data_IF_514738023811
#
_entry.id   IF_514738023811
#
_cell.length_a   1.000
_cell.length_b   1.000
_cell.length_c   1.000
_cell.angle_alpha   90.00
_cell.angle_beta   90.00
_cell.angle_gamma   90.00
#
_symmetry.space_group_name_H-M   'P 1'
#
loop_
_entity.id
_entity.type
_entity.pdbx_description
1 polymer ?
#
# COMPACT_ATOMS: atom_id res chain seq x y z
N UNK A 1 54.06 -9.22 2.40
CA UNK A 1 53.83 -8.52 1.50
C UNK A 1 53.13 -9.06 0.80
N UNK A 2 52.15 -9.40 0.59
CA UNK A 2 51.28 -9.92 -0.34
C UNK A 2 49.85 -9.08 -0.55
N UNK A 3 49.75 -8.13 -2.04
CA UNK A 3 48.98 -7.43 -2.82
C UNK A 3 48.18 -8.59 -3.65
N UNK A 4 46.98 -8.94 -3.73
CA UNK A 4 46.08 -9.62 -4.90
C UNK A 4 45.81 -8.49 -4.99
N UNK A 5 45.30 -8.36 -6.39
CA UNK A 5 44.66 -7.51 -7.56
C UNK A 5 43.04 -8.20 -7.30
N UNK A 6 42.63 -7.14 -7.02
CA UNK A 6 41.09 -7.47 -7.33
C UNK A 6 40.88 -7.27 -8.80
N UNK A 7 40.42 -8.15 -9.70
CA UNK A 7 40.31 -8.09 -10.76
C UNK A 7 38.79 -7.44 -11.31
N UNK A 8 38.89 -6.27 -12.70
CA UNK A 8 37.72 -6.07 -12.93
C UNK A 8 36.40 -6.98 -12.85
N UNK A 9 35.35 -7.00 -12.75
CA UNK A 9 34.38 -7.92 -13.01
C UNK A 9 32.76 -7.07 -13.92
N UNK A 10 33.18 -6.74 -15.18
CA UNK A 10 32.70 -6.09 -15.97
C UNK A 10 32.18 -7.60 -17.16
N UNK A 11 31.31 -7.72 -17.71
CA UNK A 11 30.61 -8.65 -18.63
C UNK A 11 29.78 -9.28 -17.62
N UNK A 12 28.80 -10.04 -18.00
CA UNK A 12 27.78 -10.11 -18.78
C UNK A 12 26.20 -9.77 -18.26
N UNK A 13 25.53 -8.67 -19.26
CA UNK A 13 24.44 -8.89 -19.14
C UNK A 13 23.50 -9.34 -20.18
N UNK A 14 22.45 -10.14 -20.13
CA UNK A 14 21.69 -10.48 -21.79
C UNK A 14 21.34 -9.34 -22.49
N UNK A 15 21.12 -8.56 -23.79
CA UNK A 15 20.30 -7.96 -24.29
C UNK A 15 18.84 -8.86 -24.51
N UNK A 16 17.95 -7.48 -25.10
CA UNK A 16 16.74 -7.78 -25.56
C UNK A 16 15.97 -8.97 -24.72
N UNK A 17 15.15 -8.56 -23.19
CA UNK A 17 13.88 -8.58 -22.90
C UNK A 17 13.29 -7.26 -22.75
N UNK A 18 11.76 -6.82 -23.62
CA UNK A 18 11.59 -5.74 -23.67
C UNK A 18 10.36 -5.51 -22.38
N UNK A 19 11.38 -4.74 -21.31
CA UNK A 19 10.57 -4.47 -19.68
C UNK A 19 9.02 -3.37 -19.83
N UNK A 20 8.46 -4.11 -19.27
CA UNK A 20 6.88 -3.50 -19.22
C UNK A 20 7.43 -2.42 -18.92
N UNK A 21 6.52 -1.40 -19.38
CA UNK A 21 6.30 -0.15 -18.79
C UNK A 21 5.94 0.91 -17.86
N UNK A 22 7.29 0.78 -17.13
CA UNK A 22 6.63 1.46 -15.75
C UNK A 22 6.33 2.62 -15.92
N UNK A 23 5.50 3.00 -14.84
CA UNK A 23 5.23 4.80 -14.34
C UNK A 23 6.45 5.16 -13.77
N UNK A 24 6.42 5.86 -15.14
CA UNK A 24 7.62 7.40 -14.77
C UNK A 24 7.66 8.70 -13.38
N UNK A 25 6.57 8.53 -12.95
CA UNK A 25 5.78 9.15 -12.16
C UNK A 25 6.82 9.20 -10.66
N UNK A 26 6.63 8.49 -9.82
CA UNK A 26 7.82 8.47 -8.69
C UNK A 26 9.39 9.05 -9.04
N UNK A 27 9.79 8.76 -10.37
CA UNK A 27 11.42 9.08 -10.81
C UNK A 27 11.42 10.94 -11.11
N UNK A 28 10.12 11.21 -11.32
CA UNK A 28 9.66 12.66 -11.99
C UNK A 28 9.68 13.28 -10.50
N UNK A 29 8.96 12.82 -9.71
CA UNK A 29 8.59 13.25 -8.10
C UNK A 29 10.14 13.77 -7.42
N UNK A 30 11.08 12.75 -7.50
CA UNK A 30 12.33 12.90 -7.15
C UNK A 30 13.42 13.75 -8.02
N UNK A 31 13.17 14.14 -9.45
CA UNK A 31 14.50 14.65 -10.34
C UNK A 31 13.95 15.86 -9.92
N UNK A 32 12.62 16.42 -9.86
CA UNK A 32 12.35 17.96 -9.87
C UNK A 32 13.81 19.09 -9.54
N UNK A 33 14.41 19.65 -9.62
CA UNK A 33 15.17 20.95 -9.81
C UNK A 33 15.30 21.74 -8.56
N UNK A 34 13.77 21.59 -8.21
CA UNK A 34 13.38 22.72 -7.14
C UNK A 34 13.48 22.01 -5.73
N UNK A 35 13.75 21.04 -5.67
CA UNK A 35 13.71 20.21 -4.51
C UNK A 35 15.22 20.54 -3.56
N UNK A 36 16.54 20.44 -4.05
CA UNK A 36 17.88 20.48 -4.18
C UNK A 36 17.98 19.11 -3.13
N UNK A 37 17.52 18.43 -3.65
CA UNK A 37 18.39 16.61 -4.24
C UNK A 37 19.40 16.82 -5.01
N UNK A 38 20.32 15.94 -4.98
CA UNK A 38 21.42 15.29 -5.70
C UNK A 38 21.18 13.90 -6.05
N UNK A 39 21.04 13.77 -7.31
CA UNK A 39 21.31 12.41 -7.64
C UNK A 39 22.50 11.89 -8.84
N UNK A 40 23.00 11.70 -8.33
CA UNK A 40 24.41 11.45 -9.66
C UNK A 40 24.17 9.99 -10.17
N UNK A 41 23.41 9.07 -9.81
CA UNK A 41 23.34 7.62 -10.67
C UNK A 41 22.00 7.59 -10.62
N UNK A 42 21.09 7.79 -11.70
CA UNK A 42 19.57 7.60 -11.40
C UNK A 42 19.43 6.54 -12.02
N UNK A 43 20.13 5.55 -12.69
CA UNK A 43 20.22 4.00 -12.55
C UNK A 43 20.08 3.45 -11.28
N UNK A 44 21.25 3.66 -10.09
CA UNK A 44 21.14 3.19 -9.36
C UNK A 44 19.80 3.51 -8.35
N UNK A 45 19.31 4.76 -8.63
CA UNK A 45 18.29 5.01 -7.83
C UNK A 45 17.16 4.56 -8.23
N UNK A 46 16.75 4.36 -9.84
CA UNK A 46 15.40 3.21 -9.83
C UNK A 46 15.61 1.81 -9.17
N UNK A 47 16.81 1.02 -8.99
CA UNK A 47 17.12 -0.13 -8.86
C UNK A 47 16.54 0.00 -7.48
N UNK A 48 17.21 0.73 -6.01
CA UNK A 48 16.84 0.72 -4.92
C UNK A 48 15.39 1.65 -4.54
N UNK A 49 14.56 2.50 -5.53
CA UNK A 49 13.41 2.95 -5.11
C UNK A 49 12.32 1.78 -5.84
N UNK A 50 12.91 0.90 -6.46
CA UNK A 50 12.21 -0.63 -7.22
C UNK A 50 11.97 -1.64 -5.86
N UNK A 51 13.29 -1.44 -5.05
CA UNK A 51 14.05 -2.55 -3.86
C UNK A 51 12.89 -1.97 -2.59
N UNK A 52 13.10 -0.79 -2.53
CA UNK A 52 12.67 -0.45 -1.32
C UNK A 52 11.32 0.57 -0.87
N UNK A 53 10.69 0.84 -2.04
CA UNK A 53 10.10 1.93 -2.13
C UNK A 53 10.48 3.38 -2.13
N UNK A 54 9.87 4.56 -2.88
CA UNK A 54 9.70 5.51 -2.12
C UNK A 54 9.57 6.21 -1.26
N UNK A 55 7.82 5.49 -0.03
CA UNK A 55 7.14 6.04 1.23
C UNK A 55 8.53 5.82 1.70
N UNK A 56 9.11 4.50 2.14
CA UNK A 56 9.97 3.72 2.79
C UNK A 56 11.27 4.27 3.01
N UNK A 57 12.00 4.90 1.96
CA UNK A 57 13.39 5.56 1.65
C UNK A 57 12.65 7.14 1.97
N UNK A 58 12.58 7.62 0.71
CA UNK A 58 11.99 9.05 1.01
C UNK A 58 10.99 9.69 1.95
N UNK A 59 9.98 8.92 2.32
CA UNK A 59 9.13 9.47 3.29
C UNK A 59 9.57 9.22 4.72
N UNK A 60 10.22 8.58 4.74
CA UNK A 60 11.04 7.71 6.18
C UNK A 60 11.90 8.80 6.67
N UNK A 61 12.92 9.14 6.04
CA UNK A 61 14.01 9.78 5.89
C UNK A 61 14.48 11.17 5.53
N UNK A 62 13.24 11.70 5.04
CA UNK A 62 13.59 12.93 4.14
C UNK A 62 13.61 14.35 5.37
N UNK A 63 12.83 14.02 6.64
CA UNK A 63 12.86 15.47 7.47
C UNK A 63 14.43 15.30 7.95
N UNK A 64 15.55 14.14 8.38
CA UNK A 64 16.70 14.44 8.49
C UNK A 64 17.48 15.58 7.91
N UNK A 65 17.22 14.87 6.55
CA UNK A 65 17.77 15.84 5.15
C UNK A 65 17.27 17.48 5.12
N UNK A 66 16.04 17.83 5.09
CA UNK A 66 15.65 18.85 5.06
C UNK A 66 15.63 19.60 6.18
N UNK A 67 15.56 21.11 5.50
CA UNK A 67 15.51 22.36 6.27
C UNK A 67 13.90 22.75 6.72
N UNK A 68 13.79 22.08 8.00
CA UNK A 68 12.07 22.68 8.32
C UNK A 68 11.29 23.48 7.90
N UNK A 69 12.03 24.79 7.76
CA UNK A 69 11.46 26.19 7.38
C UNK A 69 11.29 26.08 5.96
N UNK A 70 12.22 25.93 5.00
CA UNK A 70 12.42 25.92 3.39
C UNK A 70 11.49 24.66 2.52
N UNK A 71 11.43 23.54 3.84
CA UNK A 71 11.19 22.61 2.83
C UNK A 71 11.67 21.47 1.84
N UNK A 72 12.76 22.29 1.52
CA UNK A 72 13.95 21.39 0.62
C UNK A 72 15.01 21.33 1.15
N UNK A 73 15.48 20.25 0.64
CA UNK A 73 16.91 19.13 1.07
C UNK A 73 17.88 20.35 1.06
N UNK A 74 18.63 20.02 2.28
CA UNK A 74 20.11 20.70 2.65
C UNK A 74 21.24 20.44 1.60
N UNK A 75 21.69 21.83 1.27
CA UNK A 75 22.66 22.14 0.59
C UNK A 75 23.77 20.90 0.42
N UNK A 76 23.77 20.49 -0.78
CA UNK A 76 24.79 19.12 -0.93
C UNK A 76 24.15 17.59 -0.31
N UNK A 77 22.98 17.77 -0.03
CA UNK A 77 22.24 16.03 0.46
C UNK A 77 22.31 15.27 -0.90
N UNK A 78 22.61 14.26 -1.01
CA UNK A 78 23.03 13.10 -1.84
C UNK A 78 21.38 11.83 -1.72
N UNK A 79 20.86 11.72 -3.05
CA UNK A 79 20.19 10.31 -2.88
C UNK A 79 20.60 9.12 -1.92
N UNK A 80 22.14 9.12 -2.29
CA UNK A 80 22.81 8.12 -1.53
C UNK A 80 22.74 8.46 -0.11
N UNK A 81 23.06 9.57 0.39
CA UNK A 81 22.94 9.69 2.10
C UNK A 81 21.61 9.48 2.61
N UNK A 82 20.09 9.76 2.21
CA UNK A 82 19.10 8.78 2.30
C UNK A 82 19.38 7.23 2.11
N UNK A 83 20.01 6.36 1.17
CA UNK A 83 19.98 5.06 1.35
C UNK A 83 21.17 4.59 1.85
N UNK A 84 22.14 5.37 2.75
CA UNK A 84 22.91 5.22 3.68
C UNK A 84 21.88 4.90 5.08
N UNK A 85 21.66 6.08 4.97
CA UNK A 85 20.80 6.01 6.39
C UNK A 85 19.66 5.08 6.70
N UNK A 86 19.02 4.98 5.64
CA UNK A 86 17.91 3.51 5.15
C UNK A 86 18.78 2.35 5.77
N UNK A 87 19.72 1.89 5.30
CA UNK A 87 20.61 0.73 5.47
C UNK A 87 20.88 0.86 6.65
N UNK A 88 21.88 2.04 7.14
CA UNK A 88 22.04 1.98 8.90
C UNK A 88 21.25 1.20 9.61
N UNK A 89 19.65 2.19 9.75
CA UNK A 89 18.50 2.09 10.20
C UNK A 89 18.11 0.31 10.02
N UNK A 90 18.31 -0.40 8.93
CA UNK A 90 18.20 -1.76 8.66
C UNK A 90 18.53 -2.72 9.36
N UNK A 91 20.47 -2.56 9.07
CA UNK A 91 21.38 -2.67 9.42
C UNK A 91 21.42 -3.15 11.02
N UNK A 92 20.67 -1.98 11.98
CA UNK A 92 20.95 -1.38 13.10
C UNK A 92 19.51 -2.20 13.90
N UNK A 93 18.43 -2.29 13.26
CA UNK A 93 17.38 -3.15 13.63
C UNK A 93 17.23 -4.16 13.39
N UNK A 94 18.22 -4.89 12.52
CA UNK A 94 18.70 -6.50 12.22
C UNK A 94 19.65 -6.91 13.27
N UNK A 95 20.24 -5.97 13.82
CA UNK A 95 21.29 -6.30 15.41
C UNK A 95 20.21 -6.41 16.04
N UNK A 96 19.57 -5.01 16.53
CA UNK A 96 18.45 -5.40 17.70
C UNK A 96 17.41 -6.83 17.20
N UNK A 97 16.69 -7.05 16.40
CA UNK A 97 16.08 -8.09 15.87
C UNK A 97 16.64 -9.47 16.73
N UNK A 98 17.87 -9.47 16.20
CA UNK A 98 19.13 -11.00 16.71
C UNK A 98 19.28 -11.10 17.73
N UNK A 99 19.44 -9.75 18.80
CA UNK A 99 19.71 -9.69 20.31
C UNK A 99 18.93 -9.15 20.76
N UNK A 100 17.54 -9.00 20.60
CA UNK A 100 16.31 -8.90 21.65
C UNK A 100 15.32 -10.07 21.91
N UNK A 101 15.66 -11.68 22.21
CA UNK A 101 14.92 -12.33 22.38
C UNK A 101 14.46 -12.37 24.00
N UNK A 102 14.88 -11.19 24.81
CA UNK A 102 14.65 -10.88 26.36
C UNK A 102 14.86 -9.77 26.87
N UNK A 103 13.77 -8.71 27.67
CA UNK A 103 13.82 -8.04 28.35
C UNK A 103 15.51 -7.79 29.37
N UNK A 104 15.95 -8.79 29.12
CA UNK A 104 17.72 -8.49 29.88
C UNK A 104 18.43 -8.29 28.92
N UNK A 105 18.51 -8.61 27.59
CA UNK A 105 19.14 -8.26 26.65
C UNK A 105 19.14 -6.72 26.03
N UNK A 106 18.10 -6.35 26.32
CA UNK A 106 17.42 -4.80 26.38
C UNK A 106 18.49 -3.58 27.08
N UNK A 107 18.83 -4.42 28.28
CA UNK A 107 19.54 -3.58 29.33
C UNK A 107 21.09 -3.97 29.08
N UNK A 108 21.43 -4.70 28.58
CA UNK A 108 22.82 -5.31 28.51
C UNK A 108 23.40 -4.14 27.23
N UNK A 109 22.63 -4.79 26.31
CA UNK A 109 22.76 -3.37 24.99
C UNK A 109 22.86 -1.61 25.97
N UNK A 110 21.57 -1.25 26.65
CA UNK A 110 22.12 -0.06 26.94
C UNK A 110 23.21 0.04 28.00
N UNK A 111 23.90 -0.98 28.28
CA UNK A 111 24.88 -0.94 29.22
C UNK A 111 26.27 -0.87 27.92
N UNK A 112 26.52 -1.54 27.19
CA UNK A 112 27.50 -1.74 26.21
C UNK A 112 27.59 -0.47 25.17
N UNK A 113 26.14 0.85 25.03
CA UNK A 113 26.21 1.91 24.54
C UNK A 113 26.46 2.85 25.41
N UNK A 114 26.21 2.83 26.79
CA UNK A 114 26.69 3.71 27.62
C UNK A 114 28.54 3.70 28.06
N UNK A 115 28.73 2.24 27.58
CA UNK A 115 30.52 2.08 28.15
C UNK A 115 30.98 2.69 26.71
N UNK A 116 30.81 2.69 25.70
CA UNK A 116 31.02 3.47 24.06
C UNK A 116 32.08 4.44 24.28
N UNK A 117 33.40 4.56 23.45
CA UNK A 117 34.15 6.11 23.45
C UNK A 117 33.72 6.44 22.41
N UNK A 118 32.66 6.44 21.18
CA UNK A 118 32.13 7.24 20.10
C UNK A 118 31.00 8.04 20.73
N UNK A 119 31.72 9.28 20.73
CA UNK A 119 31.48 10.71 21.66
C UNK A 119 30.08 10.60 21.01
N UNK A 120 29.85 10.80 19.68
CA UNK A 120 28.66 11.41 18.66
C UNK A 120 27.40 10.20 19.66
N UNK A 121 27.52 8.81 19.00
CA UNK A 121 26.47 7.70 19.49
C UNK A 121 26.23 8.60 21.64
N UNK A 122 27.25 8.38 22.04
CA UNK A 122 27.06 9.16 23.78
C UNK A 122 26.24 10.42 23.57
N UNK A 123 25.89 11.77 22.32
CA UNK A 123 25.65 12.79 22.35
C UNK A 123 23.88 12.29 22.40
N UNK A 124 24.08 11.62 21.12
CA UNK A 124 22.99 11.04 20.53
C UNK A 124 21.58 10.31 21.65
N UNK A 125 22.14 9.11 22.36
CA UNK A 125 21.99 8.47 23.16
C UNK A 125 21.27 9.60 24.14
N UNK A 126 22.78 10.12 24.92
CA UNK A 126 22.15 11.73 26.15
C UNK A 126 21.02 11.89 25.81
N UNK A 127 20.95 12.79 24.59
CA UNK A 127 19.84 13.64 23.74
C UNK A 127 18.34 12.62 23.99
N UNK A 128 18.68 11.69 23.22
CA UNK A 128 17.20 10.87 22.78
C UNK A 128 16.87 10.36 24.86
N UNK A 129 17.72 10.26 25.79
CA UNK A 129 17.27 9.84 26.92
C UNK A 129 17.00 10.72 27.97
N UNK A 130 17.16 12.17 27.21
CA UNK A 130 16.64 13.76 27.55
C UNK A 130 15.55 14.25 27.36
N UNK A 131 14.76 13.69 25.84
CA UNK A 131 13.61 13.95 25.38
C UNK A 131 12.76 12.84 25.81
N UNK A 132 13.42 11.44 26.14
CA UNK A 132 12.30 10.66 26.59
C UNK A 132 11.99 10.75 27.90
N UNK A 133 12.96 11.41 28.67
CA UNK A 133 12.41 12.09 30.41
C UNK A 133 11.65 13.02 30.38
N UNK A 134 12.03 14.22 29.30
CA UNK A 134 11.59 15.42 29.29
C UNK A 134 10.00 15.17 28.76
N UNK A 135 9.46 14.17 28.19
CA UNK A 135 8.23 13.52 27.84
C UNK A 135 7.83 13.09 28.90
N UNK A 136 8.52 12.19 29.40
CA UNK A 136 8.14 11.23 30.70
C UNK A 136 7.32 12.47 32.13
N UNK A 137 8.33 13.18 32.38
CA UNK A 137 7.97 14.32 33.41
C UNK A 137 7.14 14.92 32.67
N UNK A 138 6.88 15.63 31.68
CA UNK A 138 5.78 16.76 30.76
C UNK A 138 3.98 15.67 31.22
N UNK A 139 4.34 14.46 30.95
CA UNK A 139 3.02 13.15 31.04
C UNK A 139 2.74 13.53 32.56
N UNK A 140 3.85 12.78 33.26
CA UNK A 140 3.56 12.99 34.83
C UNK A 140 3.33 14.40 35.25
N UNK A 141 3.39 14.99 34.78
CA UNK A 141 2.74 16.59 35.61
C UNK A 141 1.41 16.86 35.29
N UNK A 142 0.72 15.76 34.53
CA UNK A 142 -0.91 16.05 33.77
C UNK A 142 -1.52 14.66 34.01
N UNK A 143 -1.40 14.31 35.34
CA UNK A 143 -2.40 13.12 35.84
C UNK A 143 -3.45 13.24 36.73
N UNK A 144 -4.66 12.64 37.09
CA UNK A 144 -4.59 11.16 36.99
C UNK A 144 -5.37 10.68 35.61
N UNK A 145 -5.26 9.63 35.04
CA UNK A 145 -6.38 8.61 34.10
C UNK A 145 -5.71 8.08 33.25
N UNK A 146 -4.55 7.60 32.64
CA UNK A 146 -4.23 6.24 31.85
C UNK A 146 -3.81 6.94 30.08
N UNK A 147 -2.59 6.17 29.99
CA UNK A 147 -2.02 6.71 28.72
C UNK A 147 -2.49 5.41 28.00
N UNK A 148 -3.39 5.57 26.67
CA UNK A 148 -4.30 4.79 26.22
C UNK A 148 -3.69 5.16 24.72
N UNK A 149 -2.14 4.83 24.57
CA UNK A 149 -1.62 4.16 23.14
C UNK A 149 -1.76 2.53 24.14
N UNK A 150 -2.68 2.37 22.84
CA UNK A 150 -3.87 0.82 23.19
C UNK A 150 -2.81 0.07 22.84
N UNK A 151 -2.17 -0.83 24.11
CA UNK A 151 -1.58 -2.47 24.00
C UNK A 151 -2.46 -3.17 23.69
N UNK A 152 -2.47 -4.29 22.77
CA UNK A 152 -3.40 -5.16 22.88
C UNK A 152 -4.86 -5.83 23.70
N UNK A 153 -4.04 -5.42 25.00
CA UNK A 153 -5.11 -5.18 26.07
C UNK A 153 -6.38 -4.04 25.75
N UNK A 154 -6.27 -3.32 25.01
CA UNK A 154 -7.52 -2.22 24.86
C UNK A 154 -7.66 -2.23 23.43
N UNK A 155 -7.84 -2.74 22.47
CA UNK A 155 -8.37 -3.16 21.66
C UNK A 155 -10.00 -3.75 21.60
N UNK A 156 -10.92 -3.13 21.19
CA UNK A 156 -12.41 -3.68 21.68
C UNK A 156 -12.81 -5.10 20.90
N UNK A 157 -12.81 -6.21 21.64
CA UNK A 157 -13.06 -7.84 21.13
C UNK A 157 -13.40 -7.89 19.75
N UNK A 158 -14.62 -6.60 19.08
CA UNK A 158 -14.74 -6.78 18.24
C UNK A 158 -14.40 -6.45 16.68
N UNK A 159 -13.33 -5.60 17.28
CA UNK A 159 -12.32 -4.53 16.01
C UNK A 159 -11.34 -5.93 16.74
N UNK A 160 -10.55 -6.60 17.56
CA UNK A 160 -9.68 -7.81 17.07
C UNK A 160 -9.94 -8.84 16.71
N UNK A 161 -11.41 -9.21 17.11
CA UNK A 161 -11.66 -10.71 16.34
C UNK A 161 -12.29 -10.35 14.88
N UNK A 162 -12.36 -9.24 14.63
CA UNK A 162 -13.24 -8.80 13.15
C UNK A 162 -11.12 -8.86 12.48
N UNK A 163 -9.92 -8.22 13.20
CA UNK A 163 -8.46 -8.25 11.81
C UNK A 163 -8.33 -9.78 12.57
N UNK A 164 -8.30 -10.20 13.32
CA UNK A 164 -8.00 -11.82 13.13
C UNK A 164 -8.94 -12.56 12.07
N UNK A 165 -9.97 -12.63 11.93
CA UNK A 165 -10.59 -13.15 10.32
C UNK A 165 -10.40 -12.50 9.42
N UNK A 166 -9.86 -11.52 9.10
CA UNK A 166 -8.94 -11.08 8.51
C UNK A 166 -7.88 -11.46 8.08
N UNK A 167 -6.67 -11.84 9.34
CA UNK A 167 -5.81 -12.08 8.54
C UNK A 167 -5.79 -13.60 8.33
N UNK A 168 -6.48 -14.45 8.57
CA UNK A 168 -6.95 -15.82 8.04
C UNK A 168 -7.11 -16.05 6.83
N UNK A 169 -8.10 -15.14 6.57
CA UNK A 169 -9.29 -15.48 5.24
C UNK A 169 -8.51 -14.71 3.99
N UNK A 170 -7.61 -13.28 4.15
CA UNK A 170 -7.14 -12.28 3.36
C UNK A 170 -6.13 -12.99 2.50
N UNK A 171 -6.31 -13.01 0.81
CA UNK A 171 -5.66 -13.28 -0.18
C UNK A 171 -4.32 -12.07 0.02
N UNK A 172 -3.30 -12.67 -0.01
CA UNK A 172 -2.35 -12.09 0.15
C UNK A 172 -1.75 -11.58 -1.36
N UNK A 173 -1.30 -9.87 -1.16
CA UNK A 173 -1.33 -8.92 -2.33
C UNK A 173 0.13 -9.03 -2.52
N UNK A 174 1.08 -9.57 -3.15
CA UNK A 174 2.31 -8.95 -3.85
C UNK A 174 2.92 -9.59 -2.68
N UNK A 175 2.80 -10.46 -1.78
CA UNK A 175 3.24 -10.83 -0.25
C UNK A 175 2.57 -10.04 0.41
N UNK A 176 1.78 -9.21 0.92
CA UNK A 176 1.79 -8.28 1.93
C UNK A 176 0.32 -8.94 2.01
N UNK A 177 0.17 -8.67 3.57
CA UNK A 177 -1.10 -8.94 4.66
C UNK A 177 -1.84 -7.82 4.84
N UNK A 178 -3.24 -7.73 5.82
CA UNK A 178 -3.75 -6.98 5.96
C UNK A 178 -2.75 -5.95 7.07
N UNK A 179 -2.27 -6.67 7.80
CA UNK A 179 -1.67 -5.65 8.58
C UNK A 179 -0.52 -4.70 7.91
N UNK A 180 0.25 -5.47 7.11
CA UNK A 180 1.49 -4.31 6.07
C UNK A 180 0.37 -3.54 5.76
N UNK A 181 -0.79 -3.16 5.08
CA UNK A 181 -1.55 -2.53 4.36
C UNK A 181 -1.90 -1.86 5.29
N UNK A 182 -2.63 -2.29 6.30
CA UNK A 182 -2.92 -1.20 7.59
C UNK A 182 -1.97 -0.19 7.97
N UNK A 183 -0.82 -0.63 7.88
CA UNK A 183 0.22 0.21 8.03
C UNK A 183 0.51 1.49 6.97
N UNK A 184 0.49 0.49 5.80
CA UNK A 184 0.91 1.78 4.84
C UNK A 184 -0.42 2.69 4.50
N UNK A 185 -1.30 2.25 4.86
CA UNK A 185 -2.99 3.33 4.88
C UNK A 185 -2.52 4.66 6.09
N UNK A 186 -2.09 3.96 7.23
CA UNK A 186 -2.02 4.79 8.30
C UNK A 186 -0.72 6.01 7.94
N UNK A 187 0.13 5.43 7.53
CA UNK A 187 1.45 6.52 7.09
C UNK A 187 0.83 7.54 5.63
N UNK A 188 0.60 6.69 5.50
CA UNK A 188 -0.52 7.37 3.84
C UNK A 188 -1.26 8.93 4.49
N UNK A 189 -1.90 8.44 5.14
CA UNK A 189 -3.12 9.25 5.89
C UNK A 189 -2.69 9.95 6.90
N UNK A 190 -1.57 9.75 7.65
CA UNK A 190 -0.64 10.38 8.30
C UNK A 190 0.20 11.54 7.78
N UNK A 191 0.55 11.21 6.49
CA UNK A 191 1.61 12.01 5.76
C UNK A 191 0.34 13.07 5.29
N UNK A 192 -1.36 12.91 4.74
CA UNK A 192 -1.69 13.52 4.78
C UNK A 192 -2.51 14.40 5.07
N UNK A 193 -2.77 14.38 6.45
CA UNK A 193 -3.03 15.30 7.63
C UNK A 193 -1.63 16.15 7.90
N UNK A 194 -0.55 15.78 8.55
CA UNK A 194 0.55 16.77 8.30
C UNK A 194 0.74 17.53 7.30
N UNK A 195 0.99 17.27 5.85
CA UNK A 195 1.12 17.65 4.89
C UNK A 195 0.37 18.78 4.69
N UNK A 196 -1.02 18.65 4.92
CA UNK A 196 -1.83 19.52 5.20
C UNK A 196 -2.35 20.40 6.17
N UNK A 197 -1.70 19.98 7.17
CA UNK A 197 -1.75 20.88 8.75
C UNK A 197 -3.02 20.50 8.51
N UNK A 198 -3.68 19.37 8.87
CA UNK A 198 -5.46 19.37 9.45
C UNK A 198 -5.25 18.58 11.00
N UNK A 199 -6.23 19.43 11.56
CA UNK A 199 -6.56 18.69 12.92
C UNK A 199 -7.52 17.84 12.54
N UNK A 200 -6.46 16.43 12.65
CA UNK A 200 -6.36 14.81 12.66
C UNK A 200 -5.79 13.99 13.41
N UNK A 201 -6.23 13.03 14.51
CA UNK A 201 -5.72 11.98 15.17
C UNK A 201 -6.33 10.72 14.60
N UNK A 202 -5.27 9.26 14.22
CA UNK A 202 -5.75 8.65 13.75
C UNK A 202 -5.81 7.61 15.14
N UNK A 203 -7.29 7.17 15.11
CA UNK A 203 -7.55 6.04 16.16
C UNK A 203 -7.34 4.42 15.45
N UNK A 204 -8.29 4.02 14.35
CA UNK A 204 -7.79 2.89 14.06
C UNK A 204 -7.59 2.75 12.28
N UNK A 205 -7.15 1.93 12.10
CA UNK A 205 -6.87 1.09 10.43
C UNK A 205 -7.18 -0.01 10.56
N UNK A 206 -8.43 -0.59 9.76
CA UNK A 206 -8.75 -1.96 9.18
C UNK A 206 -9.22 -2.16 8.14
N UNK A 207 -8.11 -2.93 7.59
CA UNK A 207 -8.04 -3.76 5.99
C UNK A 207 -10.14 -4.44 6.52
N UNK A 208 -10.63 -3.81 5.24
CA UNK A 208 -12.08 -4.05 5.38
C UNK A 208 -12.73 -4.59 4.03
N UNK A 209 -14.69 -4.41 3.59
CA UNK A 209 -14.44 -5.00 2.06
C UNK A 209 -14.48 -6.52 2.12
N UNK A 210 -14.64 -6.59 0.55
CA UNK A 210 -14.83 -7.96 0.02
C UNK A 210 -13.06 -8.85 0.13
N UNK A 211 -12.21 -8.44 -0.18
CA UNK A 211 -10.77 -8.55 0.37
C UNK A 211 -10.67 -9.62 1.86
N UNK A 212 -11.30 -8.68 3.06
CA UNK A 212 -11.02 -9.11 4.33
C UNK A 212 -11.57 -10.86 4.72
N UNK A 213 -12.62 -10.91 3.85
CA UNK A 213 -13.35 -12.42 4.09
C UNK A 213 -12.78 -13.24 2.30
N UNK A 214 -11.91 -12.61 1.67
CA UNK A 214 -11.09 -13.70 0.45
C UNK A 214 -12.78 -14.38 -0.52
N UNK A 215 -13.73 -13.14 -0.44
CA UNK A 215 -14.72 -13.34 -1.26
C UNK A 215 -15.20 -12.29 -2.15
N UNK A 216 -13.20 -11.73 -2.78
CA UNK A 216 -13.07 -10.75 -3.73
C UNK A 216 -13.34 -11.27 -4.76
N UNK A 217 -13.62 -10.56 -6.23
CA UNK A 217 -13.32 -10.74 -7.46
C UNK A 217 -11.87 -10.11 -7.93
N UNK A 218 -11.39 -10.65 -9.29
CA UNK A 218 -10.43 -10.01 -9.99
C UNK A 218 -10.33 -8.66 -10.05
N UNK A 219 -11.49 -7.90 -9.65
CA UNK A 219 -11.37 -6.35 -10.10
C UNK A 219 -12.16 -5.83 -9.07
N UNK A 220 -11.93 -6.46 -7.79
CA UNK A 220 -12.30 -5.85 -6.54
C UNK A 220 -10.69 -4.90 -5.86
N UNK A 221 -11.10 -3.96 -5.71
CA UNK A 221 -10.89 -2.73 -5.21
C UNK A 221 -9.92 -3.27 -3.49
N UNK A 222 -9.41 -2.62 -2.88
CA UNK A 222 -8.70 -2.61 -1.34
C UNK A 222 -9.61 -1.68 -0.52
N UNK A 223 -10.97 -2.08 0.04
CA UNK A 223 -11.18 -1.29 1.16
C UNK A 223 -10.37 -1.25 2.47
N UNK A 224 -10.03 0.15 3.11
CA UNK A 224 -9.73 0.14 4.12
C UNK A 224 -10.59 1.35 4.89
N UNK A 225 -11.07 0.70 6.16
CA UNK A 225 -11.65 1.65 7.23
C UNK A 225 -10.69 2.30 7.85
N UNK A 226 -10.80 3.87 8.41
CA UNK A 226 -9.70 4.97 9.27
C UNK A 226 -10.84 5.26 10.01
N UNK A 227 -10.91 4.95 11.43
CA UNK A 227 -11.61 5.93 12.44
C UNK A 227 -10.34 6.89 12.73
N UNK A 228 -10.68 7.65 12.81
CA UNK A 228 -9.92 9.35 13.44
C UNK A 228 -10.79 10.07 14.48
N UNK A 229 -10.46 11.32 15.04
CA UNK A 229 -11.10 12.37 15.43
C UNK A 229 -9.87 13.31 15.06
N UNK A 230 -11.23 14.38 14.94
CA UNK A 230 -10.43 15.65 14.20
C UNK A 230 -11.16 16.32 13.83
N UNK A 231 -11.49 17.87 13.39
CA UNK A 231 -12.24 18.84 12.62
C UNK A 231 -12.64 18.74 11.20
N UNK A 232 -11.71 18.12 10.06
CA UNK A 232 -12.02 17.70 9.09
C UNK A 232 -13.39 16.88 8.92
N UNK A 233 -14.21 17.26 8.24
CA UNK A 233 -15.24 16.48 7.48
C UNK A 233 -15.08 14.71 6.82
N UNK A 234 -15.46 13.41 7.17
CA UNK A 234 -15.38 12.58 6.45
C UNK A 234 -15.14 12.78 4.69
N UNK A 235 -16.29 13.52 4.37
CA UNK A 235 -16.53 13.63 3.17
C UNK A 235 -15.53 14.53 2.34
N UNK A 236 -14.72 15.35 2.83
CA UNK A 236 -13.91 16.52 2.38
C UNK A 236 -12.39 15.94 2.78
N UNK A 237 -12.53 14.54 3.90
CA UNK A 237 -11.12 13.98 3.88
C UNK A 237 -11.03 12.90 2.71
N UNK A 238 -12.38 11.95 2.41
CA UNK A 238 -12.46 10.77 1.53
C UNK A 238 -12.03 11.26 0.36
N UNK A 239 -12.40 12.73 -0.54
CA UNK A 239 -12.12 13.46 -1.64
C UNK A 239 -10.70 13.89 -1.66
N UNK A 240 -10.12 14.28 -0.61
CA UNK A 240 -8.31 14.46 -0.18
C UNK A 240 -7.51 13.11 -0.80
N UNK A 241 -8.16 12.11 0.31
CA UNK A 241 -7.31 10.91 0.79
C UNK A 241 -7.48 10.22 -1.45
N UNK A 242 -8.15 10.38 -2.15
CA UNK A 242 -8.33 10.09 -3.42
C UNK A 242 -7.50 10.69 -4.12
N UNK A 243 -7.26 11.85 -4.27
CA UNK A 243 -6.74 13.12 -5.53
C UNK A 243 -5.35 12.28 -5.84
N UNK A 244 -4.50 11.41 -5.04
CA UNK A 244 -3.20 10.85 -5.74
C UNK A 244 -3.47 9.72 -6.31
N UNK A 245 -4.62 9.14 -6.04
CA UNK A 245 -5.20 7.36 -6.70
C UNK A 245 -4.16 6.38 -6.45
N UNK A 246 -4.49 6.26 -5.00
CA UNK A 246 -3.18 5.14 -4.75
C UNK A 246 -3.52 3.60 -5.12
N UNK A 247 -2.92 3.42 -5.16
CA UNK A 247 -2.91 1.76 -5.44
C UNK A 247 -1.68 0.87 -4.71
N UNK A 248 -1.95 -0.41 -4.61
CA UNK A 248 -0.96 -2.07 -3.65
C UNK A 248 -0.79 -2.93 -5.13
N UNK A 249 0.30 -2.89 -5.70
CA UNK A 249 0.55 -4.03 -6.55
C UNK A 249 -0.86 -3.50 -7.80
N UNK A 250 -0.92 -2.03 -7.76
CA UNK A 250 -1.80 -2.29 -9.04
C UNK A 250 -3.57 -1.98 -8.95
N UNK A 251 -3.69 -2.40 -7.60
CA UNK A 251 -4.89 -2.63 -7.59
C UNK A 251 -5.31 -1.59 -6.83
N UNK A 252 -6.82 -0.99 -7.01
CA UNK A 252 -7.12 0.69 -6.34
C UNK A 252 -7.32 0.33 -4.86
N UNK A 253 -6.63 1.23 -4.22
CA UNK A 253 -6.66 1.40 -2.64
C UNK A 253 -7.95 2.03 -2.57
N UNK A 254 -9.12 2.12 -1.29
CA UNK A 254 -10.43 2.45 -1.13
C UNK A 254 -10.38 3.35 0.28
N UNK A 255 -9.82 4.38 0.65
CA UNK A 255 -9.87 4.64 2.29
C UNK A 255 -11.03 5.51 2.50
N UNK A 256 -11.85 4.73 3.08
CA UNK A 256 -12.86 5.29 4.18
C UNK A 256 -12.66 5.79 5.52
N UNK A 257 -12.64 7.06 5.47
CA UNK A 257 -12.40 7.82 6.84
C UNK A 257 -14.18 7.80 7.79
N UNK A 258 -14.10 7.46 8.79
CA UNK A 258 -14.95 7.68 9.57
C UNK A 258 -14.73 7.52 10.89
N UNK A 259 -15.73 8.57 11.50
CA UNK A 259 -16.03 9.51 13.03
C UNK A 259 -17.43 8.72 13.96
N UNK A 260 -16.92 9.12 15.06
CA UNK A 260 -17.88 8.56 15.81
C UNK A 260 -19.14 9.16 15.87
N UNK A 261 -18.86 10.71 15.44
CA UNK A 261 -20.32 11.19 15.22
C UNK A 261 -20.64 11.62 13.74
N UNK A 262 -20.76 10.50 12.81
CA UNK A 262 -21.26 10.27 11.70
C UNK A 262 -21.35 9.13 11.09
N UNK A 263 -20.03 8.57 11.17
CA UNK A 263 -20.40 6.97 10.88
C UNK A 263 -20.03 5.84 12.04
N UNK A 264 -19.73 6.27 12.81
CA UNK A 264 -19.38 5.95 14.23
C UNK A 264 -18.08 5.08 14.62
N UNK A 265 -17.32 4.70 15.71
CA UNK A 265 -16.53 4.23 16.10
C UNK A 265 -16.18 2.82 15.28
N UNK A 266 -14.56 2.14 15.25
CA UNK A 266 -14.87 1.17 14.31
C UNK A 266 -15.09 -0.32 15.18
N UNK A 267 -15.57 -0.41 16.21
CA UNK A 267 -16.01 -1.05 17.29
C UNK A 267 -17.50 -1.21 16.83
N UNK A 268 -18.19 -0.10 16.52
CA UNK A 268 -19.50 0.00 15.86
C UNK A 268 -19.74 -0.18 14.31
N UNK A 269 -19.25 -0.01 13.80
CA UNK A 269 -18.49 0.43 12.01
C UNK A 269 -18.93 -1.65 11.66
N UNK A 270 -17.35 -2.17 12.79
CA UNK A 270 -17.26 -3.56 11.85
C UNK A 270 -18.27 -4.39 11.58
N UNK A 271 -19.18 -4.69 12.96
CA UNK A 271 -20.24 -5.34 13.09
C UNK A 271 -21.07 -5.18 12.35
N UNK A 272 -21.73 -4.00 11.28
CA UNK A 272 -22.50 -3.26 10.16
C UNK A 272 -21.82 -4.24 8.74
N UNK A 273 -20.27 -3.83 8.92
CA UNK A 273 -19.71 -4.35 8.19
C UNK A 273 -19.59 -5.90 7.72
N UNK A 274 -19.14 -6.53 8.59
CA UNK A 274 -19.33 -8.16 8.52
C UNK A 274 -20.81 -8.77 8.01
N UNK A 275 -21.85 -7.84 8.65
CA UNK A 275 -23.33 -8.98 8.43
C UNK A 275 -23.63 -8.07 6.81
N UNK A 276 -23.03 -7.18 5.97
CA UNK A 276 -22.85 -7.06 4.70
C UNK A 276 -22.11 -7.91 3.84
N UNK A 277 -20.65 -8.40 4.73
CA UNK A 277 -20.13 -9.23 4.03
C UNK A 277 -20.30 -11.10 3.81
N UNK A 278 -21.12 -10.90 4.89
CA UNK A 278 -22.13 -12.50 5.19
C UNK A 278 -22.83 -12.53 4.40
N UNK A 279 -23.96 -11.49 3.71
CA UNK A 279 -25.04 -11.66 3.14
C UNK A 279 -24.39 -11.25 1.43
N UNK A 280 -23.05 -10.84 1.29
CA UNK A 280 -22.67 -11.29 -0.27
C UNK A 280 -21.87 -12.43 -0.41
N UNK A 281 -21.38 -12.74 0.46
CA UNK A 281 -20.79 -14.44 0.75
C UNK A 281 -22.20 -15.28 0.14
N UNK A 282 -23.23 -15.32 1.05
CA UNK A 282 -24.62 -16.32 1.14
C UNK A 282 -24.43 -16.11 -0.61
N UNK A 283 -25.12 -14.95 -1.30
CA UNK A 283 -25.62 -14.82 -1.80
C UNK A 283 -24.56 -15.01 -3.49
N UNK A 284 -23.18 -14.83 -3.10
CA UNK A 284 -22.48 -15.54 -3.92
C UNK A 284 -22.48 -17.29 -4.14
N UNK A 285 -22.23 -17.58 -2.77
CA UNK A 285 -22.73 -19.23 -2.91
C UNK A 285 -24.25 -19.69 -3.58
N UNK A 286 -25.08 -18.98 -3.56
CA UNK A 286 -26.37 -19.40 -4.08
C UNK A 286 -26.42 -19.25 -5.43
N UNK A 287 -25.59 -18.29 -6.05
CA UNK A 287 -25.27 -17.96 -7.46
C UNK A 287 -24.43 -19.16 -7.98
N UNK A 288 -23.66 -19.75 -7.46
CA UNK A 288 -22.34 -20.67 -7.72
C UNK A 288 -23.23 -21.92 -7.46
N UNK A 289 -24.27 -22.38 -6.58
CA UNK A 289 -24.89 -23.36 -6.74
C UNK A 289 -26.15 -23.60 -8.18
N UNK A 290 -26.37 -22.44 -7.95
CA UNK A 290 -27.93 -22.00 -9.28
C UNK A 290 -26.80 -22.42 -10.56
N UNK A 291 -25.64 -21.85 -10.81
CA UNK A 291 -24.56 -21.96 -12.01
C UNK A 291 -23.77 -22.99 -12.49
N UNK A 292 -24.04 -23.99 -11.20
CA UNK A 292 -23.45 -25.41 -11.11
C UNK A 292 -24.56 -26.30 -11.95
N UNK A 293 -25.67 -26.18 -11.21
CA UNK A 293 -27.33 -26.91 -11.56
C UNK A 293 -27.50 -26.06 -13.07
N UNK A 294 -27.03 -25.37 -13.39
CA UNK A 294 -27.13 -24.86 -15.13
C UNK A 294 -26.27 -25.93 -15.86
N UNK A 295 -24.80 -25.69 -15.56
CA UNK A 295 -24.43 -26.74 -16.11
C UNK A 295 -23.85 -28.14 -16.18
N UNK A 296 -24.39 -29.00 -15.66
CA UNK A 296 -25.29 -30.27 -15.28
C UNK A 296 -26.51 -30.12 -16.01
N UNK A 297 -27.70 -29.30 -16.48
CA UNK A 297 -28.46 -29.39 -16.92
C UNK A 297 -27.63 -29.19 -18.59
N UNK A 298 -27.32 -28.27 -18.85
CA UNK A 298 -26.80 -27.97 -20.22
C UNK A 298 -25.33 -29.28 -20.96
N UNK A 299 -25.12 -30.08 -19.54
CA UNK A 299 -24.28 -31.85 -19.95
C UNK A 299 -25.21 -32.56 -20.19
N UNK A 300 -26.22 -32.46 -19.81
CA UNK A 300 -26.95 -33.96 -20.06
C UNK A 300 -27.74 -33.20 -21.64
N UNK A 301 -27.46 -32.34 -21.66
CA UNK A 301 -28.31 -31.60 -23.04
C UNK A 301 -27.45 -32.23 -24.19
N UNK A 302 -26.33 -32.23 -23.80
CA UNK A 302 -25.25 -32.72 -25.11
C UNK A 302 -25.27 -34.48 -25.55
N UNK A 303 -26.21 -34.74 -24.65
CA UNK A 303 -26.50 -36.52 -25.30
C UNK A 303 -27.22 -37.12 -26.04
N UNK A 304 -27.75 -36.60 -26.72
CA UNK A 304 -28.79 -36.80 -28.24
C UNK A 304 -28.15 -36.21 -29.16
N UNK A 305 -27.38 -37.28 -29.91
CA UNK A 305 -27.41 -37.18 -31.23
C UNK A 305 -28.51 -36.65 -32.35
N UNK A 306 -28.60 -35.97 -33.43
CA UNK A 306 -29.24 -35.54 -34.39
C UNK A 306 -29.19 -36.71 -35.19
N UNK A 307 -30.13 -37.34 -35.18
CA UNK A 307 -29.65 -38.92 -36.35
C UNK A 307 -29.82 -38.42 -37.43
N UNK A 308 -29.02 -39.15 -38.56
CA UNK A 308 -28.47 -38.44 -39.55
C UNK A 308 -29.43 -38.78 -40.82
N UNK A 309 -29.97 -37.53 -40.91
CA UNK A 309 -31.14 -37.79 -42.65
C UNK A 309 -30.12 -37.45 -43.43
N UNK A 310 -29.94 -38.50 -44.10
CA UNK A 310 -29.09 -38.41 -45.75
C UNK A 310 -30.14 -37.36 -46.66
N UNK A 311 -29.43 -36.31 -46.62
CA UNK A 311 -29.67 -35.53 -47.98
C UNK A 311 -29.46 -36.10 -49.37
N UNK A 312 -30.03 -36.71 -50.24
CA UNK A 312 -29.71 -37.06 -51.56
C UNK A 312 -28.93 -35.06 -52.31
N UNK A 313 -27.58 -35.78 -53.18
CA UNK A 313 -27.71 -34.83 -54.43
C UNK A 313 -28.72 -34.75 -55.18
N UNK A 314 -28.88 -33.29 -55.53
CA UNK A 314 -29.26 -32.94 -57.10
C UNK A 314 -28.67 -31.32 -57.40
N UNK A 315 -27.71 -31.64 -58.12
CA UNK A 315 -26.91 -30.69 -59.28
C UNK A 315 -27.80 -29.40 -59.25
N UNK A 316 -27.09 -28.02 -59.30
CA UNK A 316 -26.75 -27.40 -60.71
C UNK A 316 -26.35 -26.08 -59.73
N UNK A 317 -25.79 -25.21 -60.53
CA UNK A 317 -25.41 -23.98 -60.03
C UNK A 317 -25.92 -22.45 -60.34
N UNK A 318 -25.66 -21.52 -59.47
CA UNK A 318 -25.96 -20.18 -60.03
C UNK A 318 -24.82 -19.54 -59.62
N UNK A 319 -24.22 -18.42 -60.19
CA UNK A 319 -23.40 -17.44 -59.96
C UNK A 319 -23.89 -15.81 -60.37
N UNK A 320 -23.61 -15.14 -59.01
CA UNK A 320 -23.75 -13.64 -59.32
C UNK A 320 -22.90 -12.89 -57.98
N UNK A 321 -22.41 -12.16 -58.90
CA UNK A 321 -21.29 -11.31 -58.58
C UNK A 321 -21.25 -10.45 -57.46
N UNK A 322 -19.97 -9.95 -57.06
CA UNK A 322 -19.37 -8.70 -56.08
C UNK A 322 -19.47 -7.28 -57.27
N UNK A 323 -20.47 -6.29 -56.76
CA UNK A 323 -20.02 -4.75 -57.21
C UNK A 323 -19.57 -3.97 -56.03
N UNK A 324 -19.15 -2.90 -56.01
CA UNK A 324 -18.77 -1.84 -55.17
C UNK A 324 -19.93 -0.56 -55.81
N UNK A 325 -20.67 0.13 -54.76
CA UNK A 325 -20.55 1.15 -55.34
C UNK A 325 -20.09 2.44 -54.83
N UNK A 326 -18.72 3.57 -55.13
CA UNK A 326 -19.01 4.43 -54.35
C UNK A 326 -19.40 5.89 -54.19
N UNK A 327 -19.61 6.18 -52.65
CA UNK A 327 -19.29 7.94 -52.97
C UNK A 327 -20.37 8.96 -54.01
N UNK A 328 -21.46 9.52 -52.63
CA UNK A 328 -21.36 10.96 -52.80
C UNK A 328 -21.43 11.69 -51.71
N UNK A 329 -20.82 13.13 -51.93
CA UNK A 329 -21.14 13.92 -50.90
C UNK A 329 -22.13 15.11 -50.65
N UNK A 330 -22.16 15.90 -49.58
CA UNK A 330 -21.56 15.80 -48.16
C UNK A 330 -22.11 17.17 -47.96
N UNK A 331 -22.36 17.07 -46.52
CA UNK A 331 -22.44 18.50 -45.37
C UNK A 331 -23.00 18.28 -44.02
N UNK A 332 -22.29 18.96 -43.18
CA UNK A 332 -23.11 19.44 -41.88
C UNK A 332 -22.65 18.00 -41.04
N UNK A 333 -21.86 18.31 -40.01
CA UNK A 333 -21.36 19.09 -38.83
C UNK A 333 -21.97 19.52 -37.84
N UNK A 334 -22.23 18.82 -36.67
CA UNK A 334 -21.44 19.95 -35.31
C UNK A 334 -21.90 18.70 -34.42
N UNK A 335 -20.50 18.68 -33.68
CA UNK A 335 -20.16 18.43 -32.36
C UNK A 335 -20.31 19.12 -31.25
N UNK A 336 -21.14 19.11 -30.09
CA UNK A 336 -20.74 19.72 -28.70
C UNK A 336 -21.01 18.59 -28.03
N UNK A 337 -20.15 18.39 -26.61
CA UNK A 337 -19.71 17.81 -25.67
C UNK A 337 -19.56 19.21 -24.49
N UNK A 338 -20.58 18.81 -23.61
CA UNK A 338 -20.91 20.14 -22.33
C UNK A 338 -20.50 18.80 -21.36
#
# INVERSE_FOLDING_TARGET
MHSQNFGSIHQDLPDDQELPKIDITATKACSSKQKNLLIDNEAYAKVILKQTSYYSLIGGYKDIFKNPTTKKYKDGTRFEDLVELYYFDELLRQLFLEKLETLQECKDLEWELMENENVYLKLVWEKVQSELKAKKTEIAGAEPEAEKMKTDADVPDAVAGFKERTNEKFHRIDGLGPADIESQVHDYVMDKIRDNGLDAEIIYVAVTGTRSRGIENKNSDIDVAVEYKGSIREDDFFDMLHEDGMTIAGIKLDINPITEGKTGTMENYLPAVEKHLEHKASDREKKKSVLKGIKEKCAGAKKSEPAKKKMKDHSSPCVIFYTDITGIQNKNNDYYCY
#
